data_IF_983739980734
#
_entry.id   IF_983739980734
#
_cell.length_a   1.000
_cell.length_b   1.000
_cell.length_c   1.000
_cell.angle_alpha   90.00
_cell.angle_beta   90.00
_cell.angle_gamma   90.00
#
_symmetry.space_group_name_H-M   'P 1'
#
loop_
_entity.id
_entity.type
_entity.pdbx_description
1 polymer ?
#
# COMPACT_ATOMS: atom_id res chain seq x y z
N UNK A 1 10.13 -18.89 9.89
CA UNK A 1 10.24 -17.43 10.47
C UNK A 1 9.80 -16.71 9.15
N UNK A 2 9.08 -15.46 9.89
CA UNK A 2 8.88 -14.60 8.54
C UNK A 2 8.47 -12.96 9.28
N UNK A 3 8.35 -12.03 8.47
CA UNK A 3 7.89 -10.90 9.36
C UNK A 3 6.71 -10.39 8.31
N UNK A 4 6.22 -9.77 8.71
CA UNK A 4 4.83 -8.38 8.22
C UNK A 4 5.27 -7.35 8.37
N UNK A 5 4.15 -6.82 7.23
CA UNK A 5 4.04 -5.05 7.23
C UNK A 5 2.46 -4.92 6.58
N UNK A 6 2.11 -3.80 6.30
CA UNK A 6 0.97 -3.11 5.41
C UNK A 6 1.65 -1.45 5.46
N UNK A 7 1.18 -1.53 4.22
CA UNK A 7 1.75 -0.18 2.78
C UNK A 7 1.36 0.88 4.05
N UNK A 8 0.62 1.53 4.39
CA UNK A 8 0.27 2.96 4.81
C UNK A 8 1.39 2.75 6.14
N UNK A 9 1.71 1.89 6.48
CA UNK A 9 2.69 1.47 7.99
C UNK A 9 3.70 1.85 7.61
N UNK A 10 4.53 1.54 6.61
CA UNK A 10 6.04 1.03 6.23
C UNK A 10 6.30 2.48 4.98
N UNK A 11 5.31 2.26 3.99
CA UNK A 11 5.77 2.65 2.75
C UNK A 11 6.18 4.45 2.59
N UNK A 12 5.16 5.37 3.08
CA UNK A 12 5.40 6.83 3.20
C UNK A 12 5.17 6.61 1.39
N UNK A 13 5.68 8.10 1.23
CA UNK A 13 5.34 8.76 -0.32
C UNK A 13 3.82 8.61 -0.72
N UNK A 14 3.20 9.32 0.22
CA UNK A 14 1.97 9.34 0.36
C UNK A 14 1.27 9.79 -0.87
N UNK A 15 1.62 10.72 -1.45
CA UNK A 15 1.43 11.45 -2.57
C UNK A 15 2.53 11.41 -3.81
N UNK A 16 3.47 10.62 -4.16
CA UNK A 16 4.83 10.25 -4.90
C UNK A 16 4.18 9.17 -6.08
N UNK A 17 5.13 8.99 -7.25
CA UNK A 17 5.19 8.36 -8.34
C UNK A 17 3.61 8.25 -8.36
N UNK A 18 3.15 9.34 -8.40
CA UNK A 18 1.33 9.35 -8.97
C UNK A 18 0.25 8.46 -8.11
N UNK A 19 0.46 8.13 -6.77
CA UNK A 19 -0.45 7.34 -5.49
C UNK A 19 -1.42 8.73 -5.65
N UNK A 20 -2.73 7.76 -5.40
CA UNK A 20 -3.75 8.75 -5.27
C UNK A 20 -3.68 8.13 -3.49
N UNK A 21 -4.89 9.41 -3.13
CA UNK A 21 -5.06 9.45 -1.42
C UNK A 21 -5.82 8.71 -0.88
N UNK A 22 -5.78 8.00 0.43
CA UNK A 22 -6.08 6.80 1.21
C UNK A 22 -7.02 7.36 2.22
N UNK A 23 -7.92 6.80 2.77
CA UNK A 23 -8.77 7.01 4.00
C UNK A 23 -7.77 7.12 4.62
N UNK A 24 -6.34 7.24 5.21
CA UNK A 24 -5.64 7.41 6.16
C UNK A 24 -5.22 8.56 6.35
N UNK A 25 -4.49 8.73 4.63
CA UNK A 25 -4.03 9.80 4.63
C UNK A 25 -4.97 11.26 4.91
N UNK A 26 -6.05 11.21 4.31
CA UNK A 26 -7.24 12.24 4.78
C UNK A 26 -7.56 11.96 6.35
N UNK A 27 -7.36 11.18 6.76
CA UNK A 27 -8.15 11.06 8.29
C UNK A 27 -6.84 11.77 8.91
N UNK A 28 -5.73 11.90 8.83
CA UNK A 28 -4.74 12.15 9.33
C UNK A 28 -4.26 13.63 9.79
N UNK A 29 -4.32 13.77 8.48
CA UNK A 29 -4.21 15.26 7.76
C UNK A 29 -5.39 15.84 8.36
N UNK A 30 -6.53 15.60 8.41
CA UNK A 30 -7.86 16.53 8.56
C UNK A 30 -8.23 16.55 9.76
N UNK A 31 -7.61 15.40 10.84
CA UNK A 31 -7.78 15.27 12.43
C UNK A 31 -6.69 14.58 12.95
N UNK A 32 -5.70 15.37 13.26
CA UNK A 32 -4.73 15.13 13.93
C UNK A 32 -4.81 15.03 15.55
N UNK A 33 -5.78 15.42 16.20
CA UNK A 33 -5.80 15.21 17.44
C UNK A 33 -6.57 13.77 17.64
N UNK A 34 -6.56 12.98 16.35
CA UNK A 34 -7.42 11.58 16.54
C UNK A 34 -6.46 10.43 16.88
N UNK A 35 -4.76 11.29 17.10
CA UNK A 35 -3.54 10.39 16.36
C UNK A 35 -2.96 10.90 17.59
N UNK A 36 -2.47 9.81 18.54
CA UNK A 36 -2.05 10.44 19.98
C UNK A 36 -0.99 11.48 20.25
N UNK A 37 -0.08 11.62 19.14
CA UNK A 37 1.07 12.12 18.94
C UNK A 37 0.96 12.35 17.54
N UNK A 38 -0.60 12.48 17.30
CA UNK A 38 -0.52 13.83 16.14
C UNK A 38 0.15 13.43 14.47
N UNK A 39 1.13 11.62 14.70
CA UNK A 39 1.56 12.14 13.07
C UNK A 39 1.27 11.89 12.12
N UNK A 40 1.68 11.50 10.99
CA UNK A 40 0.82 11.27 9.56
C UNK A 40 1.72 10.11 8.97
N UNK A 41 0.84 9.75 8.48
CA UNK A 41 1.79 8.13 7.54
C UNK A 41 1.95 9.10 6.09
N UNK A 42 2.68 10.01 6.28
CA UNK A 42 3.51 10.66 4.77
C UNK A 42 4.88 10.23 4.44
N UNK A 43 5.47 9.99 5.70
CA UNK A 43 6.64 9.67 5.40
C UNK A 43 6.90 8.23 6.07
N UNK A 44 5.92 7.93 6.92
CA UNK A 44 6.17 6.33 8.09
C UNK A 44 7.64 5.73 7.79
N UNK A 45 7.94 4.66 7.48
CA UNK A 45 9.26 4.39 7.65
C UNK A 45 10.20 4.67 6.41
N UNK A 46 9.57 5.37 5.42
CA UNK A 46 9.92 5.36 4.34
C UNK A 46 10.38 4.20 3.45
N UNK A 47 9.77 2.86 3.35
CA UNK A 47 9.97 1.73 2.46
C UNK A 47 9.98 1.66 1.49
N UNK A 48 8.83 2.92 0.60
CA UNK A 48 8.74 3.32 -0.88
C UNK A 48 9.96 3.68 -1.36
N UNK A 49 11.23 4.25 -0.41
CA UNK A 49 12.45 4.74 -1.31
C UNK A 49 13.72 3.48 -0.25
N UNK A 50 13.45 3.11 0.81
CA UNK A 50 14.10 2.21 1.33
C UNK A 50 13.96 0.71 1.48
N UNK A 51 13.20 0.23 0.10
CA UNK A 51 12.96 -1.22 0.17
C UNK A 51 13.86 -2.22 0.11
N UNK A 52 15.46 -1.47 -0.61
CA UNK A 52 16.41 -2.06 -0.56
C UNK A 52 17.00 -2.35 0.67
N UNK A 53 16.71 -1.27 1.67
CA UNK A 53 17.50 -1.74 3.15
C UNK A 53 16.67 -2.73 3.86
N UNK A 54 15.25 -2.54 3.96
CA UNK A 54 14.70 -3.30 4.48
C UNK A 54 14.62 -5.13 3.67
N UNK A 55 15.09 -5.43 2.73
CA UNK A 55 15.42 -6.50 2.44
C UNK A 55 16.64 -7.07 3.02
N UNK A 56 17.91 -6.16 3.00
CA UNK A 56 18.78 -6.24 3.77
C UNK A 56 18.71 -6.71 4.76
N UNK A 57 17.68 -6.39 5.68
CA UNK A 57 17.54 -6.60 7.36
C UNK A 57 16.77 -7.53 7.32
N UNK A 58 15.94 -8.01 6.32
CA UNK A 58 14.97 -8.96 6.38
C UNK A 58 16.13 -10.30 6.24
N UNK A 59 17.10 -10.29 5.25
CA UNK A 59 17.57 -11.51 4.56
C UNK A 59 18.95 -11.94 6.06
N UNK A 60 19.11 -10.38 6.71
CA UNK A 60 19.93 -10.80 7.99
C UNK A 60 19.51 -11.65 9.02
N UNK A 61 17.90 -11.29 9.24
CA UNK A 61 17.40 -11.87 9.98
C UNK A 61 17.14 -13.57 10.02
N UNK A 62 17.19 -13.95 8.41
CA UNK A 62 17.22 -15.16 8.23
C UNK A 62 16.04 -15.89 7.73
N UNK A 63 15.07 -14.74 7.33
CA UNK A 63 13.73 -15.21 6.80
C UNK A 63 13.15 -15.43 6.45
N UNK A 64 12.27 -15.96 6.01
CA UNK A 64 11.91 -17.14 4.94
C UNK A 64 10.78 -16.57 3.94
N UNK A 65 9.96 -16.23 4.99
CA UNK A 65 8.50 -15.54 4.14
C UNK A 65 8.54 -13.83 4.51
N UNK A 66 8.30 -13.11 3.84
CA UNK A 66 7.55 -11.76 4.12
C UNK A 66 6.23 -11.59 3.34
N UNK A 67 5.57 -10.59 4.42
CA UNK A 67 4.29 -10.77 4.00
C UNK A 67 4.36 -9.09 4.09
N UNK A 68 3.60 -8.86 2.90
CA UNK A 68 3.58 -7.08 3.08
C UNK A 68 2.05 -7.07 2.42
N UNK A 69 1.03 -5.90 2.28
CA UNK A 69 0.11 -5.04 1.60
C UNK A 69 0.82 -4.71 0.07
N UNK A 70 -0.70 -4.33 -0.71
CA UNK A 70 -0.03 -3.63 -1.70
C UNK A 70 -1.01 -2.39 -1.60
N UNK A 71 -0.45 -0.67 -1.53
CA UNK A 71 -1.30 0.06 -1.72
C UNK A 71 -2.66 0.19 -3.02
N UNK A 72 -4.07 0.31 -2.96
CA UNK A 72 -4.72 0.16 -4.04
C UNK A 72 -4.55 1.01 -4.53
N UNK A 73 -4.63 2.84 -3.81
CA UNK A 73 -4.17 3.87 -3.79
C UNK A 73 -3.14 4.03 -4.68
N UNK A 74 -2.15 3.18 -4.91
CA UNK A 74 -0.66 3.13 -5.46
C UNK A 74 -1.30 2.49 -7.03
N UNK A 75 -1.70 1.51 -6.93
CA UNK A 75 -1.78 0.92 -8.30
C UNK A 75 -3.45 1.69 -9.07
N UNK A 76 -4.03 1.78 -8.62
CA UNK A 76 -5.37 2.81 -9.08
C UNK A 76 -5.67 3.84 -8.63
N UNK A 77 -4.95 4.64 -8.57
CA UNK A 77 -4.82 6.46 -7.68
C UNK A 77 -6.83 6.64 -7.19
N UNK A 78 -7.42 5.98 -8.20
CA UNK A 78 -8.81 6.85 -8.37
C UNK A 78 -9.60 5.74 -7.71
N UNK A 79 -8.83 4.44 -7.04
CA UNK A 79 -9.32 2.97 -7.16
C UNK A 79 -10.62 2.28 -8.02
N UNK A 80 -10.84 2.98 -8.92
CA UNK A 80 -11.34 2.46 -10.22
C UNK A 80 -10.65 1.71 -11.29
N UNK A 81 -10.93 0.46 -11.86
CA UNK A 81 -10.02 -0.36 -12.85
C UNK A 81 -10.96 0.32 -14.32
N UNK A 82 -9.48 0.88 -14.89
CA UNK A 82 -9.81 1.17 -16.44
C UNK A 82 -8.19 1.02 -16.85
N UNK A 83 -8.51 1.06 -17.89
CA UNK A 83 -6.85 0.77 -19.01
C UNK A 83 -5.94 1.65 -19.14
N UNK A 84 -6.49 2.54 -18.90
CA UNK A 84 -5.52 3.93 -18.45
C UNK A 84 -5.42 4.45 -16.98
N UNK A 85 -6.09 4.00 -16.15
CA UNK A 85 -6.11 4.31 -14.89
C UNK A 85 -5.19 3.55 -13.90
N UNK A 86 -4.59 2.51 -14.62
CA UNK A 86 -3.30 2.00 -13.66
C UNK A 86 -2.12 3.10 -13.80
N UNK A 87 -2.07 2.93 -12.55
CA UNK A 87 -0.48 3.78 -11.88
C UNK A 87 1.01 2.87 -12.64
N UNK A 88 1.54 3.15 -13.70
CA UNK A 88 2.52 1.95 -13.92
C UNK A 88 4.05 2.02 -12.93
N UNK A 89 3.90 3.33 -12.67
CA UNK A 89 5.19 3.30 -11.41
C UNK A 89 4.69 2.54 -10.06
N UNK A 90 4.07 3.08 -9.60
CA UNK A 90 3.16 1.64 -8.57
C UNK A 90 3.66 0.38 -8.67
N UNK A 91 3.20 -0.20 -9.80
CA UNK A 91 3.01 -1.02 -10.53
C UNK A 91 4.61 -1.78 -10.69
N UNK A 92 5.57 -0.83 -11.13
CA UNK A 92 6.98 -1.01 -11.02
C UNK A 92 7.61 -1.30 -9.93
N UNK A 93 6.83 -0.52 -8.79
CA UNK A 93 7.86 -0.68 -7.26
C UNK A 93 7.44 -2.48 -6.44
N UNK A 94 6.06 -2.60 -6.66
CA UNK A 94 5.72 -3.79 -6.25
C UNK A 94 5.98 -5.20 -7.07
N UNK A 95 6.41 -4.53 -8.49
CA UNK A 95 6.70 -5.96 -9.01
C UNK A 95 8.23 -6.09 -8.85
N UNK A 96 9.17 -4.61 -8.62
CA UNK A 96 10.41 -5.15 -8.47
C UNK A 96 10.82 -5.36 -6.82
N UNK A 97 9.89 -5.09 -5.94
CA UNK A 97 9.86 -5.43 -4.55
C UNK A 97 9.53 -7.59 -4.92
N UNK A 98 8.54 -7.72 -5.30
CA UNK A 98 8.63 -9.11 -5.39
C UNK A 98 9.59 -9.70 -5.94
N UNK A 99 10.16 -9.32 -7.27
CA UNK A 99 11.02 -10.18 -8.14
C UNK A 99 12.51 -9.56 -7.14
N UNK A 100 12.70 -9.28 -6.40
CA UNK A 100 13.83 -8.94 -5.59
C UNK A 100 14.02 -9.80 -4.21
N UNK A 101 12.67 -10.23 -3.46
CA UNK A 101 12.53 -10.95 -2.89
C UNK A 101 12.82 -12.46 -2.90
N UNK A 102 12.09 -12.65 -4.02
CA UNK A 102 12.11 -14.51 -4.96
C UNK A 102 13.74 -14.37 -4.93
N UNK A 103 14.54 -13.76 -5.52
CA UNK A 103 16.26 -13.40 -5.67
C UNK A 103 16.84 -13.47 -4.60
N UNK A 104 16.48 -13.34 -3.57
CA UNK A 104 16.67 -13.53 -1.87
C UNK A 104 16.05 -15.20 -1.52
N UNK A 105 15.72 -15.48 -2.05
CA UNK A 105 15.00 -16.89 -1.34
C UNK A 105 14.01 -16.55 -0.29
N UNK A 106 13.23 -15.46 -0.49
CA UNK A 106 12.28 -15.06 0.81
C UNK A 106 10.77 -15.03 -0.08
N UNK A 107 9.95 -16.24 0.37
CA UNK A 107 8.77 -15.66 0.29
C UNK A 107 8.22 -14.87 0.09
N UNK A 108 7.34 -13.80 -1.01
CA UNK A 108 6.80 -12.73 -1.00
C UNK A 108 4.91 -13.86 -0.30
N UNK A 109 4.26 -12.86 0.88
CA UNK A 109 2.85 -12.93 1.14
C UNK A 109 2.03 -12.04 0.69
N UNK A 110 0.96 -11.55 -0.37
CA UNK A 110 0.63 -10.55 -0.67
C UNK A 110 -0.83 -10.22 0.43
N UNK A 111 -1.17 -9.48 0.97
CA UNK A 111 -2.14 -8.61 1.36
C UNK A 111 -2.37 -7.98 0.13
N UNK A 112 -4.04 -8.26 -0.10
CA UNK A 112 -4.20 -7.25 -1.49
C UNK A 112 -4.68 -5.78 -0.97
N UNK A 113 -5.68 -5.93 0.52
CA UNK A 113 -6.34 -4.79 1.15
C UNK A 113 -5.70 -4.92 2.51
N UNK A 114 -5.35 -3.63 3.32
CA UNK A 114 -4.95 -3.09 4.37
C UNK A 114 -5.43 -1.91 5.58
N UNK A 115 -6.51 -1.98 5.07
CA UNK A 115 -7.50 -0.85 5.76
C UNK A 115 -6.99 0.54 5.03
N UNK A 116 -6.37 0.47 3.55
CA UNK A 116 -5.96 1.28 3.05
C UNK A 116 -6.68 2.16 1.41
N UNK A 117 -7.99 2.06 2.10
CA UNK A 117 -9.03 2.40 1.12
C UNK A 117 -8.62 3.47 -0.07
N UNK A 118 -8.34 3.71 -1.00
CA UNK A 118 -8.77 5.09 -1.82
C UNK A 118 -9.94 6.09 -1.67
N UNK A 119 -9.46 7.20 -0.83
CA UNK A 119 -10.13 8.18 -1.10
C UNK A 119 -11.20 8.55 -2.05
N UNK A 120 -11.24 8.20 -2.91
CA UNK A 120 -12.13 8.66 -3.89
C UNK A 120 -13.14 7.53 -3.94
N UNK A 121 -12.76 6.41 -3.50
CA UNK A 121 -14.32 5.70 -3.15
C UNK A 121 -14.87 5.65 -2.02
N UNK A 122 -14.17 6.35 -0.81
CA UNK A 122 -15.03 6.74 0.36
C UNK A 122 -15.88 8.31 0.02
N UNK A 123 -14.97 9.08 -0.83
CA UNK A 123 -16.31 10.29 -1.75
C UNK A 123 -17.49 10.02 -2.46
N UNK A 124 -16.97 8.88 -3.16
CA UNK A 124 -17.78 8.79 -4.52
C UNK A 124 -19.32 7.61 -4.18
N UNK A 125 -19.12 6.97 -3.24
CA UNK A 125 -19.72 5.85 -2.75
C UNK A 125 -19.56 5.39 -1.28
N UNK A 126 -19.02 6.35 -0.45
CA UNK A 126 -18.95 5.70 1.34
C UNK A 126 -18.04 4.32 1.82
N UNK A 127 -17.50 4.05 0.50
CA UNK A 127 -16.36 2.93 0.87
C UNK A 127 -16.90 1.64 0.76
N UNK A 128 -16.69 0.72 1.81
CA UNK A 128 -17.00 -0.73 2.16
C UNK A 128 -18.50 -0.65 2.67
N UNK A 129 -19.35 0.94 2.93
CA UNK A 129 -20.51 0.46 3.41
C UNK A 129 -21.70 0.49 2.19
N UNK A 130 -21.53 0.91 0.54
CA UNK A 130 -21.81 0.24 -0.12
C UNK A 130 -21.52 -1.29 -1.06
N UNK A 131 -22.58 -1.61 -1.23
CA UNK A 131 -22.14 -2.92 -1.99
C UNK A 131 -21.43 -3.07 -3.25
N UNK A 132 -21.33 -1.81 -3.68
CA UNK A 132 -20.63 -2.10 -5.02
C UNK A 132 -19.16 -1.63 -4.76
N UNK A 133 -18.72 -1.58 -4.07
CA UNK A 133 -17.36 -1.46 -3.33
C UNK A 133 -16.50 -2.99 -3.79
N UNK A 134 -17.76 -4.30 -3.19
CA UNK A 134 -16.72 -5.32 -3.20
C UNK A 134 -16.69 -5.72 -5.04
N UNK A 135 -17.26 -5.32 -6.00
CA UNK A 135 -17.16 -5.72 -7.24
C UNK A 135 -16.07 -4.95 -7.78
N UNK A 136 -16.04 -3.44 -7.15
CA UNK A 136 -14.88 -2.63 -7.65
C UNK A 136 -13.65 -3.27 -6.93
N UNK A 137 -13.60 -3.85 -5.79
CA UNK A 137 -12.50 -4.73 -5.10
C UNK A 137 -11.83 -6.14 -5.83
N UNK A 138 -12.82 -6.72 -6.21
CA UNK A 138 -12.42 -7.67 -7.22
C UNK A 138 -11.70 -7.36 -8.82
N UNK A 139 -12.56 -5.98 -9.20
CA UNK A 139 -11.81 -5.87 -9.85
C UNK A 139 -10.07 -5.17 -10.21
N UNK A 140 -10.06 -4.77 -8.91
CA UNK A 140 -8.76 -4.30 -8.52
C UNK A 140 -7.33 -5.90 -8.07
N UNK A 141 -8.50 -6.99 -7.70
CA UNK A 141 -7.55 -7.80 -7.26
C UNK A 141 -7.25 -8.85 -8.73
N UNK A 142 -7.65 -8.45 -9.78
CA UNK A 142 -7.47 -9.12 -11.22
C UNK A 142 -5.74 -8.96 -11.92
#
# INVERSE_FOLDING_TARGET
MGVANAAPQIEGAWNEGGKGETIWDRFAMTRPEMIIDRSTPEVACDSYHLWREDLHIIKGMGAQFYRLSIAWARILPNGYFSKDAVNPEGVKYYKTLLRELKKLNIEPMVTLYHWDLPQKLQDDLGGWLSPKTADIFAEYAR
#
